data_IF_114136827039
#
_entry.id   IF_114136827039
#
_cell.length_a   1.000
_cell.length_b   1.000
_cell.length_c   1.000
_cell.angle_alpha   90.00
_cell.angle_beta   90.00
_cell.angle_gamma   90.00
#
_symmetry.space_group_name_H-M   'P 1'
#
loop_
_entity.id
_entity.type
_entity.pdbx_description
1 polymer ?
#
# COMPACT_ATOMS: atom_id res chain seq x y z
N UNK A 1 -27.19 29.73 -21.01
CA UNK A 1 -25.87 28.82 -21.53
C UNK A 1 -25.89 27.17 -21.69
N UNK A 2 -26.93 26.55 -22.48
CA UNK A 2 -26.85 24.94 -22.55
C UNK A 2 -25.94 24.87 -23.46
N UNK A 3 -24.78 24.18 -22.67
CA UNK A 3 -23.50 23.28 -23.45
C UNK A 3 -24.53 22.38 -23.58
N UNK A 4 -24.16 21.84 -25.46
CA UNK A 4 -25.06 20.79 -25.86
C UNK A 4 -23.74 20.35 -25.71
N UNK A 5 -23.40 19.25 -25.09
CA UNK A 5 -21.94 18.59 -25.12
C UNK A 5 -22.60 17.32 -26.65
N UNK A 6 -21.45 16.96 -27.46
CA UNK A 6 -21.52 16.03 -28.47
C UNK A 6 -22.06 14.72 -27.70
N UNK A 7 -23.27 14.27 -28.88
CA UNK A 7 -24.34 12.91 -28.36
C UNK A 7 -23.30 12.44 -28.83
N UNK A 8 -21.89 11.95 -28.86
CA UNK A 8 -20.96 10.64 -29.37
C UNK A 8 -20.51 9.44 -28.33
N UNK A 9 -20.35 9.00 -29.07
CA UNK A 9 -20.25 7.30 -28.12
C UNK A 9 -18.47 7.82 -27.35
N UNK A 10 -18.12 8.36 -27.69
CA UNK A 10 -16.54 9.18 -27.02
C UNK A 10 -16.51 9.29 -26.04
N UNK A 11 -17.33 10.15 -25.65
CA UNK A 11 -18.33 11.21 -24.58
C UNK A 11 -18.73 10.56 -23.75
N UNK A 12 -19.42 9.61 -23.30
CA UNK A 12 -20.48 9.10 -23.14
C UNK A 12 -19.97 8.80 -21.66
N UNK A 13 -18.98 8.33 -21.33
CA UNK A 13 -18.36 7.74 -19.99
C UNK A 13 -17.10 8.94 -19.36
N UNK A 14 -16.92 10.29 -20.23
CA UNK A 14 -16.38 11.29 -19.35
C UNK A 14 -16.24 11.51 -17.83
N UNK A 15 -17.55 11.87 -17.70
CA UNK A 15 -18.21 12.10 -16.50
C UNK A 15 -17.57 10.86 -15.47
N UNK A 16 -17.15 9.74 -15.93
CA UNK A 16 -16.89 8.78 -14.95
C UNK A 16 -15.47 8.43 -14.73
N UNK A 17 -14.22 8.74 -15.50
CA UNK A 17 -13.26 8.84 -15.72
C UNK A 17 -12.70 9.52 -14.14
N UNK A 18 -11.91 9.15 -12.80
CA UNK A 18 -11.90 9.60 -12.21
C UNK A 18 -11.06 10.96 -12.55
N UNK A 19 -10.85 12.11 -11.70
CA UNK A 19 -10.53 13.15 -11.63
C UNK A 19 -8.97 13.38 -11.42
N UNK A 20 -8.40 12.33 -11.31
CA UNK A 20 -6.92 12.20 -11.17
C UNK A 20 -6.59 10.71 -11.39
N UNK A 21 -5.56 10.15 -12.32
CA UNK A 21 -4.84 9.24 -12.38
C UNK A 21 -4.60 8.81 -11.15
N UNK A 22 -5.27 7.63 -10.31
CA UNK A 22 -4.86 7.24 -8.92
C UNK A 22 -3.27 7.21 -8.83
N UNK A 23 -2.82 7.96 -7.27
CA UNK A 23 -1.40 7.51 -6.73
C UNK A 23 -1.16 6.48 -6.52
N UNK A 24 0.11 5.82 -7.47
CA UNK A 24 0.74 4.57 -6.93
C UNK A 24 0.21 4.46 -5.36
N UNK A 25 -0.10 2.75 -5.25
CA UNK A 25 0.14 2.68 -3.47
C UNK A 25 1.32 2.92 -3.01
N UNK A 26 1.33 3.76 -1.56
CA UNK A 26 2.61 4.28 -0.85
C UNK A 26 2.92 2.68 -0.84
N UNK A 27 4.53 2.95 -0.85
CA UNK A 27 5.54 2.08 -0.46
C UNK A 27 5.01 1.08 0.94
N UNK A 28 4.72 0.03 1.09
CA UNK A 28 4.86 -0.39 2.21
C UNK A 28 6.24 -0.16 3.77
N UNK A 29 5.44 0.77 4.23
CA UNK A 29 6.41 1.70 5.13
C UNK A 29 6.05 0.76 6.81
N UNK A 30 7.46 0.66 6.66
CA UNK A 30 7.49 -0.39 8.30
C UNK A 30 6.76 -0.41 9.78
N UNK A 31 5.97 -1.07 10.15
CA UNK A 31 5.59 -0.81 11.25
C UNK A 31 5.95 -0.16 12.21
N UNK A 32 5.26 1.11 13.39
CA UNK A 32 6.16 1.31 14.39
C UNK A 32 6.55 0.64 15.10
N UNK A 33 7.72 0.64 15.64
CA UNK A 33 8.11 -0.46 16.25
C UNK A 33 8.98 -1.57 15.45
N UNK A 34 9.10 -0.70 14.30
CA UNK A 34 10.13 -2.48 13.28
C UNK A 34 11.36 -2.10 14.16
N UNK A 35 12.15 -1.03 14.19
CA UNK A 35 13.08 -0.86 14.38
C UNK A 35 13.81 -2.20 15.64
N UNK A 36 14.52 -2.46 15.33
CA UNK A 36 15.27 -3.99 16.09
C UNK A 36 14.78 -5.19 15.98
N UNK A 37 13.72 -5.30 14.54
CA UNK A 37 13.64 -6.95 14.42
C UNK A 37 14.46 -7.66 13.36
N UNK A 38 15.84 -7.25 13.84
CA UNK A 38 16.74 -8.34 13.42
C UNK A 38 16.68 -9.45 14.50
N UNK A 39 16.07 -10.24 14.25
CA UNK A 39 16.74 -11.47 15.21
C UNK A 39 16.93 -11.47 16.60
N UNK A 40 16.59 -10.84 17.23
CA UNK A 40 16.78 -10.01 18.08
C UNK A 40 17.70 -10.87 19.55
N UNK A 41 17.93 -12.04 19.47
CA UNK A 41 17.91 -13.32 20.51
C UNK A 41 17.11 -13.36 21.59
N UNK A 42 16.23 -12.46 21.80
CA UNK A 42 15.07 -12.78 22.80
C UNK A 42 14.75 -14.15 22.92
N UNK A 43 14.44 -15.00 21.37
CA UNK A 43 14.17 -16.09 21.70
C UNK A 43 14.81 -16.70 21.11
N UNK A 44 16.40 -16.53 21.18
CA UNK A 44 17.43 -17.94 20.67
C UNK A 44 17.81 -18.46 21.95
N UNK A 45 17.71 -19.70 21.48
CA UNK A 45 17.83 -21.06 22.44
C UNK A 45 19.20 -22.12 22.11
N UNK A 46 19.75 -22.03 23.11
CA UNK A 46 20.79 -23.17 23.23
C UNK A 46 20.67 -24.50 22.15
N UNK A 47 20.68 -24.73 21.18
CA UNK A 47 20.74 -25.93 20.27
C UNK A 47 21.13 -26.94 20.86
N UNK A 48 22.00 -27.05 22.01
CA UNK A 48 22.45 -27.86 22.62
C UNK A 48 21.81 -28.24 23.39
N UNK A 49 21.24 -27.30 24.30
CA UNK A 49 20.76 -28.15 25.39
C UNK A 49 18.75 -27.23 25.89
N UNK A 50 18.68 -26.63 24.73
CA UNK A 50 16.98 -26.10 24.69
C UNK A 50 16.69 -24.65 25.69
N UNK A 51 17.94 -24.30 26.44
CA UNK A 51 17.79 -23.11 27.32
C UNK A 51 17.62 -22.24 27.08
N UNK A 52 16.99 -20.96 27.35
CA UNK A 52 16.85 -19.47 26.93
C UNK A 52 18.20 -19.24 27.46
N UNK A 53 18.76 -18.19 26.22
CA UNK A 53 19.71 -17.30 26.44
C UNK A 53 19.80 -15.94 27.08
#
# INVERSE_FOLDING_TARGET
>A
MTDTRPNDRKVENENLRPDSDGEPPRPATEPKGAEGSSNSGKTATDPATGEAN
#
